data_IF_425410135591
#
_entry.id   IF_425410135591
#
_cell.length_a   1.000
_cell.length_b   1.000
_cell.length_c   1.000
_cell.angle_alpha   90.00
_cell.angle_beta   90.00
_cell.angle_gamma   90.00
#
_symmetry.space_group_name_H-M   'P 1'
#
loop_
_entity.id
_entity.type
_entity.pdbx_description
1 polymer ?
#
# COMPACT_ATOMS: atom_id res chain seq x y z
N UNK A 1 -16.51 -6.20 -11.94
CA UNK A 1 -15.21 -6.35 -11.51
C UNK A 1 -14.65 -6.24 -10.64
N UNK A 2 -13.46 -6.90 -10.39
CA UNK A 2 -12.33 -6.22 -9.47
C UNK A 2 -11.32 -6.87 -9.75
N UNK A 3 -10.11 -5.94 -9.70
CA UNK A 3 -8.63 -6.83 -9.91
C UNK A 3 -7.83 -6.18 -8.84
N UNK A 4 -6.75 -6.76 -8.64
CA UNK A 4 -5.38 -6.78 -7.62
C UNK A 4 -4.75 -6.01 -8.30
N UNK A 5 -4.27 -5.30 -6.93
CA UNK A 5 -2.92 -4.15 -7.43
C UNK A 5 -2.15 -4.75 -6.09
N UNK A 6 -0.95 -4.54 -7.04
CA UNK A 6 0.07 -4.68 -5.95
C UNK A 6 0.52 -3.48 -5.32
N UNK A 7 0.65 -3.42 -4.05
CA UNK A 7 1.15 -2.05 -3.34
C UNK A 7 2.44 -2.12 -2.57
N UNK A 8 3.47 -1.95 -2.92
CA UNK A 8 4.86 -1.89 -2.22
C UNK A 8 5.00 -0.54 -1.90
N UNK A 9 4.86 -0.92 -0.21
CA UNK A 9 5.23 0.02 1.10
C UNK A 9 6.44 0.25 1.57
N UNK A 10 7.26 1.48 1.14
CA UNK A 10 8.57 1.52 1.49
C UNK A 10 8.24 2.97 2.79
N UNK A 11 9.46 2.35 3.91
CA UNK A 11 9.40 3.61 5.00
C UNK A 11 10.91 4.65 4.72
N UNK A 12 10.64 5.76 4.34
CA UNK A 12 11.65 6.79 4.49
C UNK A 12 13.03 6.18 5.48
N UNK A 13 12.59 5.93 6.76
CA UNK A 13 13.79 5.35 8.20
C UNK A 13 12.96 5.04 8.39
N UNK A 14 13.66 3.95 9.84
CA UNK A 14 13.20 3.29 10.88
C UNK A 14 12.09 4.03 11.45
N UNK A 15 12.20 5.47 11.77
CA UNK A 15 11.91 6.28 12.77
C UNK A 15 9.89 6.17 12.31
N UNK A 16 9.84 6.12 11.10
CA UNK A 16 8.86 6.38 10.46
C UNK A 16 8.14 4.31 10.35
N UNK A 17 9.35 3.56 10.40
CA UNK A 17 8.79 2.54 10.13
C UNK A 17 8.52 2.24 12.16
N UNK A 18 8.93 2.87 12.57
CA UNK A 18 8.43 2.32 13.90
C UNK A 18 6.89 2.77 13.91
N UNK A 19 6.86 4.61 14.00
CA UNK A 19 5.48 4.57 13.83
C UNK A 19 3.99 4.53 13.24
N UNK A 20 4.44 4.15 11.71
CA UNK A 20 3.57 3.14 10.75
C UNK A 20 2.95 1.95 11.37
N UNK A 21 3.99 1.28 11.71
CA UNK A 21 4.58 -0.24 11.83
C UNK A 21 4.43 -1.49 10.59
N UNK A 22 4.27 -2.11 11.03
CA UNK A 22 3.95 -3.40 10.38
C UNK A 22 2.42 -4.21 10.04
N UNK A 23 2.22 -5.28 9.31
CA UNK A 23 1.45 -6.12 9.51
C UNK A 23 -0.21 -5.00 9.80
N UNK A 24 -1.05 -5.73 10.49
CA UNK A 24 -2.39 -5.09 10.99
C UNK A 24 -2.52 -3.32 10.92
N UNK A 25 -1.33 -3.06 11.38
CA UNK A 25 -1.30 -1.46 11.90
C UNK A 25 -0.69 -1.36 10.69
N UNK A 26 -0.40 -1.19 9.96
CA UNK A 26 0.23 -1.10 8.63
C UNK A 26 -0.99 -0.81 7.70
N UNK A 27 -2.06 -1.96 7.72
CA UNK A 27 -2.75 -1.67 7.02
C UNK A 27 -4.32 -1.05 7.34
N UNK A 28 -4.28 -0.97 8.43
CA UNK A 28 -5.22 -0.03 9.36
C UNK A 28 -4.75 1.76 8.46
N UNK A 29 -3.42 2.47 8.58
CA UNK A 29 -3.22 3.79 8.18
C UNK A 29 -3.07 3.52 6.64
N UNK A 30 -2.54 2.35 6.04
CA UNK A 30 -2.98 2.34 5.04
C UNK A 30 -4.58 2.66 4.15
N UNK A 31 -5.42 2.15 5.19
CA UNK A 31 -7.18 1.95 4.59
C UNK A 31 -7.52 3.72 5.32
N UNK A 32 -6.86 4.07 6.12
CA UNK A 32 -7.48 5.58 6.47
C UNK A 32 -6.92 6.67 5.28
N UNK A 33 -5.16 6.35 4.67
CA UNK A 33 -5.07 7.17 3.47
C UNK A 33 -5.84 6.74 1.89
N UNK A 34 -6.28 5.77 1.95
CA UNK A 34 -6.98 5.43 1.01
C UNK A 34 -8.57 5.41 0.74
N UNK A 35 -9.20 5.91 1.42
CA UNK A 35 -10.60 5.64 2.54
C UNK A 35 -11.78 5.57 1.85
N UNK A 36 -11.08 6.88 0.56
CA UNK A 36 -12.07 7.41 -0.64
C UNK A 36 -12.08 6.48 -1.58
N UNK A 37 -11.02 5.34 -1.99
CA UNK A 37 -10.87 4.67 -3.11
C UNK A 37 -11.51 3.50 -3.37
N UNK A 38 -12.11 3.23 -2.38
CA UNK A 38 -13.03 1.99 -2.43
C UNK A 38 -12.28 0.82 -2.67
N UNK A 39 -10.66 0.57 -1.78
CA UNK A 39 -10.05 -0.73 -1.64
C UNK A 39 -9.63 -1.46 -1.00
N UNK A 40 -9.99 -2.82 -1.03
CA UNK A 40 -9.62 -3.97 -0.04
C UNK A 40 -8.45 -3.92 0.48
N UNK A 41 -7.67 -3.80 1.80
CA UNK A 41 -6.51 -3.84 1.99
C UNK A 41 -6.40 -5.30 3.01
N UNK A 42 -5.25 -6.28 2.66
CA UNK A 42 -5.15 -7.53 3.51
C UNK A 42 -4.60 -6.92 4.90
N UNK A 43 -4.78 -7.98 5.59
CA UNK A 43 -4.19 -7.55 7.10
C UNK A 43 -2.89 -8.63 7.16
N UNK A 44 -2.05 -9.02 6.00
CA UNK A 44 -0.84 -10.38 5.96
C UNK A 44 -1.12 -10.19 4.96
N UNK A 45 0.88 -9.64 4.84
CA UNK A 45 1.41 -9.37 3.09
C UNK A 45 2.67 -9.97 3.58
N UNK A 46 3.38 -10.24 2.10
CA UNK A 46 4.68 -10.53 2.35
C UNK A 46 5.55 -9.53 2.49
N UNK A 47 6.95 -9.57 3.12
CA UNK A 47 7.90 -8.40 3.60
C UNK A 47 9.34 -8.81 3.24
N UNK A 48 10.07 -7.67 2.71
CA UNK A 48 12.04 -7.83 2.97
C UNK A 48 12.50 -8.27 3.81
N UNK A 49 13.50 -9.04 4.38
CA UNK A 49 14.57 -9.19 5.60
C UNK A 49 15.32 -7.60 5.42
N UNK A 50 15.08 -6.59 5.02
CA UNK A 50 15.44 -5.23 5.37
C UNK A 50 14.89 -4.57 6.80
N UNK A 51 15.85 -3.16 7.03
CA UNK A 51 15.54 -2.45 7.92
C UNK A 51 15.93 -1.28 7.45
N UNK A 52 14.74 -0.81 7.31
CA UNK A 52 13.24 -0.94 7.36
C UNK A 52 12.84 -1.68 6.23
N UNK A 53 11.76 -2.66 6.59
CA UNK A 53 11.34 -3.66 5.81
C UNK A 53 10.67 -2.71 4.67
N UNK A 54 10.32 -3.46 2.96
CA UNK A 54 9.62 -3.06 2.02
C UNK A 54 8.21 -4.21 2.40
N UNK A 55 6.94 -3.93 2.09
CA UNK A 55 5.71 -4.20 2.51
C UNK A 55 5.14 -4.83 1.13
N UNK A 56 4.65 -5.89 0.77
CA UNK A 56 3.98 -6.11 -0.26
C UNK A 56 2.69 -6.29 -0.45
N UNK A 57 2.09 -5.50 -0.45
CA UNK A 57 0.05 -5.76 -0.52
C UNK A 57 -0.23 -6.44 -1.73
N UNK A 58 -1.51 -7.17 -1.79
CA UNK A 58 -2.02 -7.32 -2.87
C UNK A 58 -3.79 -6.81 -2.54
N UNK A 59 -3.68 -5.93 -2.87
CA UNK A 59 -4.89 -4.67 -2.63
C UNK A 59 -6.39 -5.01 -4.06
N UNK A 60 -7.13 -5.56 -3.31
CA UNK A 60 -8.45 -5.44 -4.59
C UNK A 60 -9.06 -3.82 -4.99
N UNK A 61 -8.87 -3.57 -5.55
CA UNK A 61 -9.50 -2.44 -6.14
C UNK A 61 -10.49 -2.51 -7.35
N UNK A 62 -11.80 -1.66 -7.47
CA UNK A 62 -12.99 -2.02 -8.14
C UNK A 62 -11.99 -1.35 -9.92
N UNK A 63 -12.79 -2.24 -11.15
CA UNK A 63 -11.80 -2.04 -12.16
C UNK A 63 -11.82 -0.70 -12.83
N UNK A 64 -12.69 0.16 -12.43
CA UNK A 64 -12.92 1.44 -13.03
C UNK A 64 -11.90 2.36 -12.32
N UNK A 65 -11.20 1.93 -11.09
CA UNK A 65 -10.18 2.54 -10.75
C UNK A 65 -8.99 2.92 -11.56
N UNK A 66 -8.07 4.36 -11.62
CA UNK A 66 -7.37 3.93 -12.04
C UNK A 66 -5.90 4.50 -11.37
N UNK A 67 -4.99 3.82 -11.63
CA UNK A 67 -3.55 3.48 -11.00
C UNK A 67 -3.12 5.36 -11.08
N UNK A 68 -3.96 6.24 -12.08
CA UNK A 68 -3.02 7.47 -11.90
C UNK A 68 -3.88 8.27 -10.13
N UNK A 69 -5.25 7.82 -10.26
CA UNK A 69 -5.73 8.76 -9.50
C UNK A 69 -5.39 8.28 -8.43
N UNK A 70 -4.93 7.04 -7.91
CA UNK A 70 -4.48 6.15 -6.97
C UNK A 70 -3.17 6.53 -6.59
N UNK A 71 -1.81 6.85 -7.26
CA UNK A 71 -0.82 7.63 -6.98
C UNK A 71 -0.81 9.04 -6.76
N UNK A 72 -2.03 10.06 -7.03
CA UNK A 72 -2.08 11.22 -6.51
C UNK A 72 -2.96 10.97 -5.08
N UNK A 73 -3.29 10.31 -4.38
CA UNK A 73 -3.06 10.28 -2.67
C UNK A 73 -2.04 11.00 -2.17
N UNK A 74 -2.27 11.51 -1.55
CA UNK A 74 -1.43 12.03 -1.11
C UNK A 74 -1.11 11.46 0.31
N UNK A 75 0.29 10.56 0.29
CA UNK A 75 1.03 9.82 1.30
C UNK A 75 1.15 10.86 1.97
N UNK A 76 1.47 10.23 3.82
CA UNK A 76 2.14 11.16 4.77
C UNK A 76 3.24 11.15 4.70
N UNK A 77 4.04 11.77 5.18
CA UNK A 77 5.72 11.60 5.12
C UNK A 77 6.02 10.93 6.13
N UNK A 78 7.53 10.19 5.18
CA UNK A 78 7.89 8.87 5.82
C UNK A 78 6.97 7.54 5.37
N UNK A 79 6.47 7.76 4.65
CA UNK A 79 6.05 6.46 3.64
C UNK A 79 5.91 6.36 2.09
N UNK A 80 6.82 6.04 1.49
CA UNK A 80 6.35 5.95 -0.10
C UNK A 80 5.47 4.45 -0.39
N UNK A 81 4.32 4.41 -1.50
CA UNK A 81 3.69 3.81 -1.93
C UNK A 81 3.89 3.45 -3.75
N UNK A 82 4.35 2.66 -4.06
CA UNK A 82 4.45 2.08 -5.38
C UNK A 82 3.43 1.15 -5.84
N UNK A 83 2.71 2.03 -6.22
CA UNK A 83 1.17 1.10 -6.91
C UNK A 83 1.39 0.14 -8.64
N UNK A 84 1.70 -1.18 -8.78
CA UNK A 84 1.82 -1.90 -9.76
C UNK A 84 0.39 -2.98 -10.12
N UNK A 85 0.51 -2.41 -11.64
CA UNK A 85 -0.90 -3.68 -11.85
C UNK A 85 0.00 -4.53 -12.71
N UNK A 86 -0.20 -5.71 -11.84
CA UNK A 86 0.30 -6.44 -12.80
C UNK A 86 -0.44 -7.17 -13.76
N UNK A 87 -2.06 -6.66 -13.79
CA UNK A 87 -2.04 -7.29 -15.43
C UNK A 87 -1.93 -6.73 -16.13
N UNK A 88 -0.27 -7.08 -16.81
CA UNK A 88 0.16 -7.32 -18.16
C UNK A 88 0.03 -8.63 -18.59
N UNK A 89 -0.57 -8.62 -20.00
CA UNK A 89 -1.76 -9.72 -20.70
C UNK A 89 -2.96 -10.36 -19.94
#
# INVERSE_FOLDING_TARGET
MTKDLTFDVHFDNELAHGYYGDGKKLAENLREIYHDRNLKFPDVFDSTLTTPPVHFLSVEAPDNVKIEELQNVEVPPGLHVDIIDFQME
#
